data_IF_186631887869
#
_entry.id   IF_186631887869
#
_cell.length_a   1.000
_cell.length_b   1.000
_cell.length_c   1.000
_cell.angle_alpha   90.00
_cell.angle_beta   90.00
_cell.angle_gamma   90.00
#
_symmetry.space_group_name_H-M   'P 1'
#
loop_
_entity.id
_entity.type
_entity.pdbx_description
1 polymer ?
#
# COMPACT_ATOMS: atom_id res chain seq x y z
N UNK A 1 1.87 -17.00 -18.82
CA UNK A 1 1.73 -16.03 -17.76
C UNK A 1 1.70 -16.47 -16.36
N UNK A 2 2.97 -16.29 -15.30
CA UNK A 2 2.71 -16.73 -14.70
C UNK A 2 1.44 -16.08 -13.92
N UNK A 3 1.02 -17.15 -12.82
CA UNK A 3 0.20 -16.47 -12.07
C UNK A 3 0.39 -15.19 -10.89
N UNK A 4 -0.13 -14.10 -11.04
CA UNK A 4 -0.33 -13.09 -10.36
C UNK A 4 -0.90 -13.53 -8.72
N UNK A 5 -0.21 -13.52 -7.45
CA UNK A 5 -0.77 -13.48 -7.18
C UNK A 5 -1.14 -12.07 -5.72
N UNK A 6 -2.83 -12.12 -5.09
CA UNK A 6 -2.97 -10.38 -4.79
C UNK A 6 -3.12 -10.97 -3.26
N UNK A 7 -2.27 -10.51 -2.04
CA UNK A 7 -3.29 -10.48 -1.05
C UNK A 7 -3.06 -9.04 -0.52
N UNK A 8 -3.60 -9.06 1.23
CA UNK A 8 -3.76 -7.79 1.82
C UNK A 8 -1.94 -7.17 2.22
N UNK A 9 -1.66 -6.44 2.42
CA UNK A 9 -0.60 -5.56 2.62
C UNK A 9 -0.25 -5.60 4.20
N UNK A 10 0.60 -5.67 4.89
CA UNK A 10 1.31 -5.98 5.76
C UNK A 10 2.18 -5.13 6.43
N UNK A 11 2.32 -5.15 7.78
CA UNK A 11 4.03 -3.68 8.43
C UNK A 11 5.01 -3.74 7.63
N UNK A 12 5.31 -5.98 7.30
CA UNK A 12 6.33 -6.41 6.86
C UNK A 12 6.77 -5.80 5.05
N UNK A 13 5.73 -5.11 4.34
CA UNK A 13 5.90 -5.07 3.25
C UNK A 13 6.15 -3.49 3.23
N UNK A 14 6.52 -3.09 4.12
CA UNK A 14 6.88 -1.49 4.67
C UNK A 14 8.05 -0.50 3.47
N UNK A 15 9.11 -1.82 3.08
CA UNK A 15 10.10 -1.72 2.27
C UNK A 15 9.55 -1.61 1.00
N UNK A 16 9.20 -3.04 0.24
CA UNK A 16 8.67 -2.94 -1.14
C UNK A 16 7.58 -1.47 -1.14
N UNK A 17 6.72 -1.76 -0.62
CA UNK A 17 5.36 -0.68 -0.42
C UNK A 17 6.28 1.31 -0.60
N UNK A 18 7.06 1.55 0.06
CA UNK A 18 7.99 2.81 0.52
C UNK A 18 8.65 2.82 -1.37
N UNK A 19 9.62 1.62 -1.77
CA UNK A 19 10.40 1.42 -3.01
C UNK A 19 9.20 1.66 -4.20
N UNK A 20 8.02 1.32 -4.24
CA UNK A 20 6.81 1.32 -5.65
C UNK A 20 6.16 2.82 -4.97
N UNK A 21 6.32 3.31 -4.14
CA UNK A 21 6.03 4.89 -4.02
C UNK A 21 7.24 5.71 -4.60
N UNK A 22 7.99 5.36 -4.23
CA UNK A 22 9.31 6.65 -4.03
C UNK A 22 9.39 6.15 -5.88
N UNK A 23 9.52 5.28 -6.90
CA UNK A 23 9.52 4.75 -8.32
C UNK A 23 8.24 5.61 -8.99
N UNK A 24 7.17 5.82 -8.11
CA UNK A 24 5.67 5.86 -8.79
C UNK A 24 5.89 7.92 -8.55
N UNK A 25 6.76 8.45 -7.76
CA UNK A 25 6.73 9.68 -7.74
C UNK A 25 8.27 10.31 -8.19
N UNK A 26 8.95 9.86 -8.83
CA UNK A 26 9.99 9.84 -8.95
C UNK A 26 10.96 11.18 -8.10
N UNK A 27 10.88 10.59 -6.52
CA UNK A 27 11.14 11.26 -5.42
C UNK A 27 11.22 10.10 -4.25
N UNK A 28 12.14 10.48 -3.36
CA UNK A 28 12.90 9.93 -2.39
C UNK A 28 11.95 10.72 -0.79
N UNK A 29 11.23 9.86 -0.29
CA UNK A 29 10.35 10.43 1.22
C UNK A 29 11.84 10.05 2.51
N UNK A 30 11.14 11.11 3.38
CA UNK A 30 11.58 10.06 5.27
C UNK A 30 10.95 8.75 5.02
N UNK A 31 11.84 7.62 5.18
CA UNK A 31 11.47 6.20 4.90
C UNK A 31 11.11 6.42 6.81
N UNK A 32 11.33 7.10 7.68
CA UNK A 32 10.72 6.89 9.03
C UNK A 32 9.54 7.39 9.08
N UNK A 33 9.37 8.47 8.40
CA UNK A 33 8.11 9.01 8.29
C UNK A 33 7.04 7.72 7.54
N UNK A 34 7.49 7.58 6.46
CA UNK A 34 6.35 6.71 5.83
C UNK A 34 6.06 5.55 6.16
N UNK A 35 6.96 5.09 6.94
CA UNK A 35 6.84 3.55 8.03
C UNK A 35 5.42 4.51 8.66
N UNK A 36 5.94 4.89 9.38
CA UNK A 36 5.13 5.55 10.88
C UNK A 36 3.51 5.76 9.57
N UNK A 37 3.56 6.69 9.13
CA UNK A 37 2.52 6.74 8.30
C UNK A 37 1.34 6.27 7.52
N UNK A 38 2.31 4.72 6.91
CA UNK A 38 2.16 3.18 6.58
C UNK A 38 1.07 2.79 7.59
N UNK A 39 2.17 2.41 8.27
CA UNK A 39 1.16 1.74 9.12
C UNK A 39 0.10 2.39 10.24
N UNK A 40 0.06 3.41 10.04
CA UNK A 40 -1.55 3.82 10.58
C UNK A 40 -2.24 3.58 9.21
N UNK A 41 -2.30 4.09 8.23
CA UNK A 41 -2.84 3.66 7.47
C UNK A 41 -3.38 2.01 7.57
N UNK A 42 -2.97 1.23 7.78
CA UNK A 42 -2.63 -0.61 7.90
C UNK A 42 -3.83 -0.77 9.34
N UNK A 43 -3.99 0.21 9.55
CA UNK A 43 -4.59 0.22 10.94
C UNK A 43 -6.51 0.86 10.77
N UNK A 44 -5.85 1.86 9.70
CA UNK A 44 -7.27 2.32 9.53
C UNK A 44 -8.09 1.72 8.24
N UNK A 45 -9.56 1.47 9.22
CA UNK A 45 -10.86 0.03 8.28
C UNK A 45 -10.84 1.28 7.31
N UNK A 46 -11.11 2.58 7.01
CA UNK A 46 -11.19 3.18 5.32
C UNK A 46 -10.05 2.64 4.50
N UNK A 47 -8.82 2.70 4.94
CA UNK A 47 -7.60 2.07 4.00
C UNK A 47 -7.17 0.67 3.63
N UNK A 48 -7.27 0.22 2.43
CA UNK A 48 -6.72 -1.00 1.88
C UNK A 48 -6.03 -1.03 1.18
N UNK A 49 -4.77 -2.03 1.63
CA UNK A 49 -4.08 -2.20 0.73
C UNK A 49 -4.01 -3.22 0.42
N UNK A 50 -3.26 -3.63 -1.24
CA UNK A 50 -2.94 -5.47 -1.35
C UNK A 50 -2.27 -4.87 -2.59
N UNK A 51 -0.84 -6.12 -2.37
CA UNK A 51 0.18 -6.00 -3.15
C UNK A 51 -0.45 -7.30 -4.41
N UNK A 52 0.65 -7.44 -5.20
CA UNK A 52 0.55 -8.07 -6.69
C UNK A 52 1.93 -8.52 -5.88
N UNK A 53 1.51 -10.08 -6.29
CA UNK A 53 2.64 -11.12 -5.81
C UNK A 53 3.14 -11.82 -7.44
N UNK A 54 4.84 -11.61 -7.79
CA UNK A 54 5.29 -12.61 -9.01
C UNK A 54 5.93 -14.01 -8.25
N UNK A 55 6.46 -14.63 -8.44
CA UNK A 55 6.93 -15.36 -7.94
C UNK A 55 7.09 -15.12 -6.18
N UNK A 56 6.68 -14.54 -5.37
CA UNK A 56 6.93 -14.31 -3.91
C UNK A 56 7.38 -12.63 -3.82
N UNK A 57 7.86 -12.13 -4.87
CA UNK A 57 8.24 -10.68 -4.71
C UNK A 57 7.06 -9.95 -5.04
N UNK A 58 6.95 -8.59 -4.77
CA UNK A 58 6.12 -7.79 -4.39
C UNK A 58 6.26 -6.86 -5.80
N UNK A 59 5.38 -7.03 -7.19
CA UNK A 59 5.86 -6.22 -7.94
C UNK A 59 4.85 -4.91 -8.26
N UNK A 60 3.61 -4.48 -7.46
CA UNK A 60 2.82 -4.10 -7.21
C UNK A 60 1.89 -3.45 -5.98
N UNK A 61 0.94 -2.67 -6.23
CA UNK A 61 0.12 -2.40 -4.97
C UNK A 61 -0.69 -1.71 -5.46
N UNK A 62 -2.09 -2.04 -4.55
CA UNK A 62 -3.29 -1.06 -4.76
C UNK A 62 -4.05 -0.68 -3.61
N UNK A 63 -3.85 0.14 -3.59
CA UNK A 63 -4.78 1.46 -2.38
C UNK A 63 -6.35 1.77 -2.88
N UNK A 64 -6.97 1.05 -2.00
CA UNK A 64 -8.20 1.96 -1.61
C UNK A 64 -8.75 2.76 -0.49
N UNK A 65 -8.87 3.89 -0.79
CA UNK A 65 -9.32 4.77 0.41
C UNK A 65 -10.95 4.94 0.27
N UNK A 66 -11.97 4.67 1.58
CA UNK A 66 -12.70 4.36 1.78
C UNK A 66 -13.31 5.99 1.67
N UNK A 67 -13.91 7.13 1.55
CA UNK A 67 -14.54 8.53 1.86
C UNK A 67 -15.82 8.72 1.82
N UNK A 68 -16.42 8.57 3.10
CA UNK A 68 -18.07 8.82 3.20
C UNK A 68 -18.68 10.22 3.16
N UNK A 69 -19.00 10.83 2.63
CA UNK A 69 -19.64 11.79 2.09
C UNK A 69 -20.70 12.05 2.87
N UNK A 70 -20.82 13.16 3.54
CA UNK A 70 -22.18 13.78 4.31
C UNK A 70 -23.18 13.94 3.28
N UNK A 71 -24.03 12.91 2.37
CA UNK A 71 -25.43 13.44 1.85
C UNK A 71 -26.10 12.33 2.20
N UNK A 72 -27.04 12.84 2.76
CA UNK A 72 -28.72 12.44 2.53
C UNK A 72 -28.88 11.05 3.92
N UNK A 73 -28.91 11.78 5.20
CA UNK A 73 -30.05 10.89 6.05
C UNK A 73 -31.55 11.88 5.71
#
# INVERSE_FOLDING_TARGET
MPACELRPATQYDTDAVYALICELKQAEFDHHAFRVGFNANLRDPNMRYHLALLDGEVVGMIGLHLQFHLHHV
#
